data_IF_006354735604
#
_entry.id   IF_006354735604
#
_cell.length_a   1.000
_cell.length_b   1.000
_cell.length_c   1.000
_cell.angle_alpha   90.00
_cell.angle_beta   90.00
_cell.angle_gamma   90.00
#
_symmetry.space_group_name_H-M   'P 1'
#
loop_
_entity.id
_entity.type
_entity.pdbx_description
1 polymer ?
#
# COMPACT_ATOMS: atom_id res chain seq x y z
N UNK A 1 -18.12 42.68 40.57
CA UNK A 1 -17.26 42.33 39.70
C UNK A 1 -18.20 41.27 39.36
N UNK A 2 -18.34 40.62 38.24
CA UNK A 2 -17.73 39.56 37.52
C UNK A 2 -17.99 38.59 37.95
N UNK A 3 -18.96 37.51 37.17
CA UNK A 3 -18.96 36.90 35.73
C UNK A 3 -17.92 35.49 36.02
N UNK A 4 -18.48 34.41 36.10
CA UNK A 4 -18.87 33.91 34.57
C UNK A 4 -19.52 32.39 35.37
N UNK A 5 -20.41 31.87 34.89
CA UNK A 5 -20.75 30.32 34.62
C UNK A 5 -20.06 29.77 33.38
N UNK A 6 -20.07 28.61 33.30
CA UNK A 6 -19.36 28.05 31.86
C UNK A 6 -19.13 26.56 32.23
N UNK A 7 -20.47 25.49 31.96
CA UNK A 7 -20.33 24.58 30.97
C UNK A 7 -19.04 24.24 30.57
N UNK A 8 -19.20 22.75 31.34
CA UNK A 8 -18.23 21.68 31.25
C UNK A 8 -19.08 21.08 30.28
N UNK A 9 -18.88 21.43 28.82
CA UNK A 9 -19.50 20.28 27.58
C UNK A 9 -18.34 20.16 26.60
N UNK A 10 -17.23 19.23 27.44
CA UNK A 10 -15.78 18.96 27.25
C UNK A 10 -16.05 17.59 25.69
N UNK A 11 -16.59 17.71 24.40
CA UNK A 11 -15.96 17.14 23.41
C UNK A 11 -15.64 15.79 23.46
N UNK A 12 -16.34 14.81 23.79
CA UNK A 12 -15.72 13.35 23.79
C UNK A 12 -16.77 12.47 22.31
N UNK A 13 -17.02 13.33 21.41
CA UNK A 13 -17.57 12.85 20.12
C UNK A 13 -16.42 13.69 18.98
N UNK A 14 -15.21 13.64 19.39
CA UNK A 14 -13.59 13.45 18.54
C UNK A 14 -13.55 11.67 17.78
N UNK A 15 -14.54 11.27 17.12
CA UNK A 15 -14.35 10.68 15.73
C UNK A 15 -13.91 10.72 14.92
N UNK A 16 -12.72 10.59 14.90
CA UNK A 16 -12.11 11.10 13.24
C UNK A 16 -12.39 11.15 12.35
N UNK A 17 -12.74 12.17 12.40
CA UNK A 17 -13.67 11.80 10.74
C UNK A 17 -12.93 11.76 9.59
N UNK A 18 -12.99 10.63 8.76
CA UNK A 18 -12.11 10.03 7.78
C UNK A 18 -12.11 11.52 6.55
N UNK A 19 -10.82 12.02 6.47
CA UNK A 19 -10.84 13.24 5.98
C UNK A 19 -9.98 12.73 4.41
N UNK A 20 -9.86 11.19 4.49
CA UNK A 20 -9.18 10.67 3.34
C UNK A 20 -10.67 11.09 2.02
N UNK A 21 -9.94 12.03 1.19
CA UNK A 21 -10.79 12.15 -0.25
C UNK A 21 -10.71 11.11 -1.12
N UNK A 22 -9.48 10.41 -1.00
CA UNK A 22 -8.95 9.38 -2.25
C UNK A 22 -8.59 7.69 -1.65
N UNK A 23 -7.47 7.34 -1.91
CA UNK A 23 -7.13 6.25 -1.75
C UNK A 23 -6.50 6.43 -0.58
N UNK A 24 -6.85 5.44 0.44
CA UNK A 24 -6.00 5.14 1.42
C UNK A 24 -5.76 3.65 1.10
N UNK A 25 -4.26 3.37 1.18
CA UNK A 25 -3.98 1.80 0.75
C UNK A 25 -2.99 1.52 1.66
N UNK A 26 -2.94 0.14 2.49
CA UNK A 26 -1.65 -0.16 3.42
C UNK A 26 -1.31 -1.73 3.06
N UNK A 27 -0.15 -2.48 3.44
CA UNK A 27 0.49 -2.97 2.90
C UNK A 27 0.67 -3.51 4.47
N UNK A 28 -0.13 -5.02 4.59
CA UNK A 28 -0.67 -5.75 5.63
C UNK A 28 0.68 -6.85 5.87
N UNK A 29 1.00 -7.12 5.05
CA UNK A 29 2.12 -8.26 4.84
C UNK A 29 2.86 -8.06 3.88
N UNK A 30 4.40 -8.43 3.61
CA UNK A 30 4.93 -8.40 2.32
C UNK A 30 5.90 -9.64 2.45
N UNK A 31 5.64 -10.65 1.66
CA UNK A 31 7.27 -12.01 1.27
C UNK A 31 7.84 -11.18 -0.17
N UNK A 32 9.05 -11.28 0.24
CA UNK A 32 9.85 -11.13 -1.42
C UNK A 32 10.65 -12.91 -1.07
N UNK A 33 11.06 -13.52 -2.28
CA UNK A 33 11.30 -14.56 -2.39
C UNK A 33 12.54 -14.27 -3.76
N UNK A 34 14.05 -14.71 -3.50
CA UNK A 34 14.81 -14.53 -4.38
C UNK A 34 15.26 -16.30 -4.46
N UNK A 35 15.00 -17.00 -6.17
CA UNK A 35 15.15 -18.14 -6.31
C UNK A 35 16.50 -18.21 -6.66
N UNK A 36 16.88 -19.95 -6.74
CA UNK A 36 18.23 -19.91 -7.35
C UNK A 36 18.61 -19.52 -8.52
N UNK A 37 17.74 -19.28 -9.08
CA UNK A 37 17.70 -18.69 -10.99
C UNK A 37 17.89 -16.65 -10.64
N UNK A 38 17.82 -16.41 -10.04
CA UNK A 38 17.80 -14.83 -9.19
C UNK A 38 16.75 -14.09 -9.44
N UNK A 39 15.62 -14.73 -10.19
CA UNK A 39 14.50 -14.15 -10.26
C UNK A 39 13.54 -13.86 -8.79
N UNK A 40 13.32 -12.77 -8.40
CA UNK A 40 12.47 -11.87 -7.35
C UNK A 40 11.30 -11.90 -7.44
N UNK A 41 10.59 -12.47 -6.44
CA UNK A 41 8.87 -12.53 -6.19
C UNK A 41 8.78 -11.59 -5.30
N UNK A 42 7.77 -11.30 -4.94
CA UNK A 42 7.24 -10.15 -4.37
C UNK A 42 5.79 -10.82 -4.09
N UNK A 43 5.12 -10.87 -2.76
CA UNK A 43 3.73 -10.89 -2.57
C UNK A 43 3.21 -10.08 -1.15
N UNK A 44 2.75 -9.29 -1.35
CA UNK A 44 2.26 -8.55 -0.78
C UNK A 44 0.42 -8.48 -0.40
N UNK A 45 0.24 -8.39 0.72
CA UNK A 45 -1.61 -8.97 1.33
C UNK A 45 -1.67 -7.01 1.50
N UNK A 46 -2.28 -6.99 1.05
CA UNK A 46 -2.92 -5.09 0.89
C UNK A 46 -4.38 -5.07 1.28
N UNK A 47 -4.98 -4.06 1.99
CA UNK A 47 -5.86 -3.71 1.72
C UNK A 47 -6.00 -1.84 1.39
N UNK A 48 -7.31 -1.77 1.10
CA UNK A 48 -7.42 -0.33 0.21
C UNK A 48 -8.93 0.01 -0.01
N UNK A 49 -8.65 1.34 0.23
CA UNK A 49 -10.13 1.29 0.70
C UNK A 49 -10.25 3.16 0.12
N UNK A 50 -11.81 3.81 0.19
CA UNK A 50 -12.21 5.14 -0.54
C UNK A 50 -12.65 5.71 1.13
N UNK A 51 -12.49 6.28 0.94
CA UNK A 51 -12.78 7.41 2.05
C UNK A 51 -14.17 7.92 2.53
N UNK A 52 -15.29 7.64 3.35
CA UNK A 52 -16.56 7.76 3.27
C UNK A 52 -16.73 9.04 2.23
N UNK A 53 -16.34 10.50 2.67
CA UNK A 53 -16.85 11.61 1.63
C UNK A 53 -16.02 11.67 0.74
N UNK A 54 -15.40 10.61 0.06
CA UNK A 54 -14.90 10.87 -1.66
C UNK A 54 -16.04 11.05 -2.55
N UNK A 55 -15.54 11.50 -3.64
CA UNK A 55 -16.78 12.34 -4.64
C UNK A 55 -16.85 10.89 -5.71
N UNK A 56 -18.22 9.84 -4.96
CA UNK A 56 -18.20 8.83 -5.89
C UNK A 56 -17.35 7.77 -5.83
N UNK A 57 -17.19 6.52 -6.74
CA UNK A 57 -16.48 5.17 -7.47
C UNK A 57 -15.15 5.70 -7.24
N UNK A 58 -14.07 4.97 -6.99
CA UNK A 58 -12.66 5.24 -7.45
C UNK A 58 -12.21 3.97 -7.94
N UNK A 59 -11.61 4.52 -9.16
CA UNK A 59 -11.21 2.55 -9.82
C UNK A 59 -9.05 2.53 -9.72
N UNK A 60 -8.90 1.59 -8.53
CA UNK A 60 -7.80 1.82 -8.48
C UNK A 60 -7.11 0.67 -9.44
N UNK A 61 -5.70 0.78 -9.91
CA UNK A 61 -4.88 -0.36 -10.22
C UNK A 61 -3.58 -0.29 -9.61
N UNK A 62 -2.96 -0.85 -8.71
CA UNK A 62 -1.49 -1.29 -8.69
C UNK A 62 -0.39 -0.88 -10.04
N UNK A 63 0.14 -0.21 -9.82
CA UNK A 63 0.63 0.15 -10.96
C UNK A 63 2.72 -0.12 -11.33
N UNK A 64 2.98 -0.33 -9.64
CA UNK A 64 4.42 -0.79 -9.71
C UNK A 64 4.72 -1.40 -8.52
N UNK A 65 5.58 -2.15 -8.15
CA UNK A 65 6.15 -2.74 -7.25
C UNK A 65 7.55 -2.42 -6.96
N UNK A 66 8.21 -1.75 -6.09
CA UNK A 66 10.20 -1.80 -5.97
C UNK A 66 10.59 -2.16 -4.76
N UNK A 67 11.36 -2.77 -4.72
CA UNK A 67 12.47 -3.70 -3.84
C UNK A 67 13.57 -2.43 -3.30
N UNK A 68 13.96 -1.65 -2.35
CA UNK A 68 14.85 -1.15 -2.11
C UNK A 68 15.60 -1.87 -1.26
N UNK A 69 17.00 -1.97 -1.00
CA UNK A 69 17.93 -2.13 0.47
C UNK A 69 18.71 -0.75 0.57
N UNK A 70 18.32 -0.34 1.79
CA UNK A 70 18.49 1.27 2.33
C UNK A 70 17.90 1.88 1.01
N UNK A 71 18.84 2.96 0.54
CA UNK A 71 18.27 3.91 -0.69
C UNK A 71 18.74 3.28 -1.92
N UNK A 72 19.27 2.18 -2.59
CA UNK A 72 19.67 1.35 -3.56
C UNK A 72 18.40 0.52 -3.86
N UNK A 73 17.76 0.58 -5.10
CA UNK A 73 16.86 0.29 -5.99
C UNK A 73 17.34 -1.22 -6.30
N UNK A 74 16.71 -2.26 -5.84
CA UNK A 74 17.24 -3.74 -6.10
C UNK A 74 16.17 -4.06 -7.42
N UNK A 75 14.98 -4.27 -7.06
CA UNK A 75 13.92 -4.61 -8.18
C UNK A 75 12.96 -4.18 -8.74
N UNK A 76 12.25 -3.43 -10.29
CA UNK A 76 11.05 -3.28 -10.67
C UNK A 76 10.84 -3.48 -10.90
N UNK A 77 8.87 -4.69 -10.47
CA UNK A 77 8.00 -5.50 -11.22
C UNK A 77 6.48 -4.43 -11.26
N UNK A 78 6.11 -5.12 -12.49
CA UNK A 78 5.07 -4.74 -12.92
C UNK A 78 4.01 -6.01 -11.81
N UNK A 79 2.90 -5.34 -11.70
CA UNK A 79 2.06 -6.03 -10.35
C UNK A 79 1.18 -6.90 -10.97
N UNK A 80 1.10 -7.81 -10.64
CA UNK A 80 -0.11 -8.81 -11.05
C UNK A 80 -1.32 -9.10 -10.14
N UNK A 81 -2.35 -8.76 -10.49
CA UNK A 81 -3.32 -9.05 -9.24
C UNK A 81 -4.48 -10.28 -9.66
N UNK A 82 -4.76 -11.06 -8.85
CA UNK A 82 -5.79 -12.02 -8.74
C UNK A 82 -6.86 -11.43 -9.48
N UNK A 83 -7.72 -12.61 -10.16
CA UNK A 83 -9.12 -12.51 -10.75
C UNK A 83 -10.10 -12.02 -9.33
N UNK A 84 -9.82 -12.34 -8.36
CA UNK A 84 -11.01 -11.44 -7.66
C UNK A 84 -10.80 -10.35 -6.81
N UNK A 85 -9.80 -9.84 -7.32
CA UNK A 85 -9.13 -8.18 -7.17
C UNK A 85 -10.51 -7.18 -7.72
N UNK A 86 -11.14 -6.56 -7.24
CA UNK A 86 -12.08 -5.50 -7.11
C UNK A 86 -11.38 -4.14 -7.31
N UNK A 87 -11.30 -3.77 -8.63
CA UNK A 87 -10.90 -2.64 -9.33
C UNK A 87 -11.54 -1.31 -8.92
N UNK A 88 -12.92 -1.50 -8.43
CA UNK A 88 -13.78 -0.20 -8.43
C UNK A 88 -14.35 -0.40 -7.08
N UNK A 89 -13.85 0.32 -6.01
CA UNK A 89 -14.52 0.63 -4.61
C UNK A 89 -14.97 2.12 -4.49
N UNK A 90 -16.33 1.37 -3.94
CA UNK A 90 -17.00 3.09 -3.65
C UNK A 90 -17.03 3.39 -2.34
N UNK A 91 -17.14 4.47 -1.93
CA UNK A 91 -16.80 5.52 -0.96
C UNK A 91 -17.21 4.62 0.16
N UNK A 92 -16.47 4.98 1.56
CA UNK A 92 -16.65 3.89 2.59
C UNK A 92 -16.32 2.42 3.09
N UNK A 93 -16.08 1.70 1.49
CA UNK A 93 -15.63 0.66 1.46
C UNK A 93 -14.03 0.29 1.40
N UNK A 94 -13.79 -0.63 2.02
CA UNK A 94 -12.66 -1.83 1.87
C UNK A 94 -12.51 -2.87 0.98
N UNK A 95 -11.48 -3.07 0.64
CA UNK A 95 -11.06 -4.18 -0.04
C UNK A 95 -9.58 -4.95 0.69
N UNK A 96 -9.71 -6.12 0.79
CA UNK A 96 -8.26 -6.58 0.54
C UNK A 96 -8.02 -7.75 -0.66
N UNK A 97 -6.74 -7.18 -0.70
CA UNK A 97 -6.35 -8.56 -2.12
C UNK A 97 -4.90 -8.37 -1.81
N UNK A 98 -4.30 -10.03 -2.33
CA UNK A 98 -3.24 -9.99 -2.70
C UNK A 98 -2.66 -9.95 -4.01
N UNK A 99 -1.13 -8.90 -3.89
CA UNK A 99 -0.88 -8.07 -5.11
C UNK A 99 0.54 -9.14 -5.30
N UNK A 100 0.94 -9.44 -6.86
CA UNK A 100 1.78 -10.13 -6.65
C UNK A 100 3.05 -9.54 -7.60
N UNK A 101 4.19 -9.86 -7.70
CA UNK A 101 5.12 -8.79 -8.33
C UNK A 101 6.13 -9.86 -8.64
N UNK A 102 6.75 -10.02 -10.10
CA UNK A 102 7.70 -10.95 -10.38
C UNK A 102 8.74 -10.05 -11.42
N UNK A 103 10.45 -10.16 -11.12
CA UNK A 103 11.22 -9.35 -11.95
C UNK A 103 12.80 -10.55 -12.03
N UNK A 104 12.94 -10.77 -13.15
CA UNK A 104 13.66 -11.72 -13.66
C UNK A 104 15.09 -10.98 -13.86
N UNK A 105 15.07 -9.51 -13.95
CA UNK A 105 16.12 -8.35 -14.31
C UNK A 105 16.37 -7.69 -13.34
N UNK A 106 16.16 -8.14 -12.39
CA UNK A 106 16.82 -7.42 -10.62
C UNK A 106 18.44 -7.31 -10.95
N UNK A 107 18.72 -5.90 -10.39
CA UNK A 107 19.85 -5.60 -10.83
C UNK A 107 21.13 -6.19 -9.44
N UNK A 108 20.69 -6.28 -8.41
CA UNK A 108 21.57 -7.13 -7.29
C UNK A 108 20.83 -8.01 -6.31
N UNK A 109 20.20 -8.89 -6.82
CA UNK A 109 18.87 -9.61 -6.06
C UNK A 109 18.91 -10.64 -5.05
N UNK A 110 20.54 -10.44 -4.64
CA UNK A 110 21.03 -11.27 -3.58
C UNK A 110 21.49 -10.47 -2.28
N UNK A 111 21.62 -8.86 -2.35
CA UNK A 111 21.56 -8.06 -1.95
C UNK A 111 20.11 -7.98 -0.72
N UNK A 112 18.96 -8.39 -1.17
CA UNK A 112 17.61 -8.89 -0.36
C UNK A 112 18.14 -9.95 0.41
N UNK A 113 18.93 -10.76 0.49
CA UNK A 113 19.12 -11.91 1.69
C UNK A 113 19.72 -11.66 2.49
N UNK A 114 18.77 -11.72 3.91
CA UNK A 114 19.43 -11.19 4.94
C UNK A 114 18.91 -9.56 5.30
N UNK A 115 18.78 -8.86 4.48
CA UNK A 115 18.25 -6.80 4.31
C UNK A 115 17.15 -6.63 5.19
N UNK A 116 16.84 -5.38 5.57
CA UNK A 116 15.46 -5.02 5.34
C UNK A 116 15.58 -4.85 4.45
N UNK A 117 14.11 -5.08 3.73
CA UNK A 117 13.85 -4.56 2.48
C UNK A 117 12.61 -3.70 2.88
N UNK A 118 13.09 -2.19 1.75
CA UNK A 118 11.95 -1.48 1.43
C UNK A 118 10.81 -1.62 0.44
N UNK A 119 9.93 -1.98 0.61
CA UNK A 119 8.77 -2.55 -0.57
C UNK A 119 7.87 -0.55 -0.34
N UNK A 120 8.02 -0.46 -1.96
CA UNK A 120 7.31 0.86 -2.25
C UNK A 120 6.06 0.27 -3.42
N UNK A 121 4.73 0.45 -2.97
CA UNK A 121 3.72 -0.11 -4.22
C UNK A 121 2.89 1.35 -4.72
N UNK A 122 2.93 1.33 -6.36
CA UNK A 122 2.37 2.33 -6.48
C UNK A 122 1.09 2.22 -7.49
N UNK A 123 -0.10 3.21 -6.68
CA UNK A 123 -1.38 2.97 -7.43
C UNK A 123 -1.65 4.12 -7.90
N UNK A 124 -2.35 3.72 -9.59
CA UNK A 124 -3.08 4.33 -10.18
C UNK A 124 -4.27 4.86 -9.64
N UNK A 125 -5.15 5.88 -9.31
CA UNK A 125 -6.73 5.83 -9.18
C UNK A 125 -7.17 6.58 -10.86
N UNK A 126 -7.34 5.33 -11.38
CA UNK A 126 -7.84 5.80 -13.04
C UNK A 126 -9.05 6.85 -13.05
N UNK A 127 -9.62 6.65 -12.10
CA UNK A 127 -10.57 8.16 -11.99
C UNK A 127 -10.19 9.58 -12.29
N UNK A 128 -9.00 9.72 -11.25
CA UNK A 128 -8.62 10.90 -11.33
C UNK A 128 -7.32 11.18 -11.87
N UNK A 129 -6.76 9.90 -12.20
CA UNK A 129 -5.48 10.22 -12.91
C UNK A 129 -4.20 9.90 -11.81
N UNK A 130 -4.50 10.31 -10.61
CA UNK A 130 -3.40 10.62 -9.54
C UNK A 130 -2.83 9.35 -9.30
N UNK A 131 -1.65 9.41 -8.91
CA UNK A 131 -0.49 7.90 -8.29
C UNK A 131 -0.56 8.33 -6.90
N UNK A 132 -0.69 7.21 -6.36
CA UNK A 132 -0.69 7.07 -4.89
C UNK A 132 0.56 6.01 -4.58
N UNK A 133 1.33 6.38 -3.39
CA UNK A 133 2.04 5.17 -2.64
C UNK A 133 2.11 5.05 -1.40
N UNK A 134 2.33 2.95 -1.76
CA UNK A 134 1.76 2.76 -0.19
C UNK A 134 3.23 2.28 0.23
N UNK A 135 3.87 2.83 0.99
CA UNK A 135 5.36 2.02 1.47
C UNK A 135 5.20 1.24 3.02
N UNK A 136 6.20 0.08 2.84
CA UNK A 136 6.02 -0.80 3.97
C UNK A 136 7.76 -1.41 3.84
N UNK A 137 7.97 -2.27 5.13
CA UNK A 137 9.31 -2.64 5.17
C UNK A 137 9.25 -4.25 5.61
N UNK A 138 9.79 -5.18 5.03
CA UNK A 138 10.01 -6.27 5.65
C UNK A 138 11.38 -6.68 5.37
N UNK A 139 11.16 -7.96 6.44
CA UNK A 139 12.34 -8.87 7.11
C UNK A 139 12.12 -10.15 6.66
N UNK A 140 10.79 -10.68 6.03
CA UNK A 140 10.30 -12.13 5.41
C UNK A 140 11.09 -12.15 4.36
N UNK A 141 12.50 -12.48 3.78
CA UNK A 141 12.59 -12.43 3.44
C UNK A 141 13.42 -14.39 2.80
N UNK A 142 13.06 -14.85 1.88
CA UNK A 142 13.24 -16.30 1.59
C UNK A 142 14.60 -16.06 0.28
N UNK A 143 15.96 -16.78 0.70
CA UNK A 143 16.48 -17.22 -0.46
C UNK A 143 16.64 -18.29 -0.74
N UNK A 144 16.69 -18.57 -1.99
CA UNK A 144 17.11 -20.62 -2.22
C UNK A 144 18.75 -20.21 -2.91
#
# INVERSE_FOLDING_TARGET
>A
MRREAALAFALLLGGCVDTELGLDATVDSARVTVAASDVVTTRLETTYRVGEYAEGDRLFQPNGIELYVGETLVARMVPSVPPTFVQRVSPGESRMSPILGEDDMATDPRSLCGAEVRVLIRWLDASTMEIGMTETTTSDVTCE
#
